data_IF_552419436551
#
_entry.id   IF_552419436551
#
_cell.length_a   1.000
_cell.length_b   1.000
_cell.length_c   1.000
_cell.angle_alpha   90.00
_cell.angle_beta   90.00
_cell.angle_gamma   90.00
#
_symmetry.space_group_name_H-M   'P 1'
#
loop_
_entity.id
_entity.type
_entity.pdbx_description
1 polymer ?
#
# COMPACT_ATOMS: atom_id res chain seq x y z
N UNK A 1 85.91 -28.81 -31.63
CA UNK A 1 84.91 -29.79 -31.24
C UNK A 1 84.63 -30.37 -30.38
N UNK A 2 83.50 -29.83 -29.79
CA UNK A 2 82.68 -29.78 -28.76
C UNK A 2 81.36 -30.50 -28.99
N UNK A 3 80.78 -31.22 -28.74
CA UNK A 3 79.89 -32.35 -28.38
C UNK A 3 78.62 -31.74 -27.95
N UNK A 4 77.18 -31.63 -28.39
CA UNK A 4 76.25 -31.47 -27.24
C UNK A 4 75.55 -31.96 -26.74
N UNK A 5 75.15 -32.06 -25.49
CA UNK A 5 74.52 -33.19 -24.33
C UNK A 5 73.10 -32.73 -24.78
N UNK A 6 72.36 -33.93 -24.42
CA UNK A 6 71.13 -33.92 -24.61
C UNK A 6 70.25 -34.16 -23.25
N UNK A 7 69.69 -33.13 -22.94
CA UNK A 7 68.94 -33.51 -21.29
C UNK A 7 67.78 -33.62 -22.14
N UNK A 8 66.86 -34.73 -21.66
CA UNK A 8 66.11 -35.46 -21.56
C UNK A 8 65.02 -35.00 -20.35
N UNK A 9 63.80 -34.29 -20.46
CA UNK A 9 63.23 -33.79 -19.73
C UNK A 9 61.81 -35.08 -19.14
N UNK A 10 62.00 -35.63 -18.19
CA UNK A 10 60.89 -36.30 -17.50
C UNK A 10 59.90 -35.22 -17.49
N UNK A 11 58.47 -35.66 -18.16
CA UNK A 11 57.15 -34.92 -17.49
C UNK A 11 56.83 -36.17 -16.50
N UNK A 12 56.66 -35.39 -15.15
CA UNK A 12 55.66 -36.43 -14.52
C UNK A 12 54.39 -35.50 -14.08
N UNK A 13 53.71 -36.71 -14.49
CA UNK A 13 52.09 -36.80 -14.74
C UNK A 13 51.49 -36.14 -12.69
N UNK A 14 51.03 -35.08 -12.65
CA UNK A 14 50.80 -35.42 -10.99
C UNK A 14 48.66 -35.27 -11.49
N UNK A 15 48.39 -36.49 -11.51
CA UNK A 15 47.12 -36.45 -10.91
C UNK A 15 46.65 -36.14 -9.73
N UNK A 16 46.05 -34.68 -9.63
CA UNK A 16 45.45 -34.49 -8.60
C UNK A 16 43.53 -34.84 -8.59
N UNK A 17 43.33 -35.79 -7.81
CA UNK A 17 42.33 -35.75 -6.95
C UNK A 17 41.80 -34.90 -6.68
N UNK A 18 40.54 -34.67 -6.89
CA UNK A 18 39.32 -33.79 -7.01
C UNK A 18 38.48 -34.58 -6.08
N UNK A 19 38.96 -33.67 -4.48
CA UNK A 19 37.73 -34.03 -3.75
C UNK A 19 36.37 -33.05 -3.72
N UNK A 20 35.60 -34.01 -3.94
CA UNK A 20 34.07 -33.12 -3.31
C UNK A 20 34.14 -32.32 -2.47
N UNK A 21 34.49 -31.03 -3.03
CA UNK A 21 33.92 -29.82 -2.02
C UNK A 21 32.43 -29.86 -1.28
N UNK A 22 32.68 -29.87 0.01
CA UNK A 22 31.31 -29.56 0.80
C UNK A 22 30.81 -28.32 0.31
N UNK A 23 30.13 -28.58 -0.61
CA UNK A 23 29.22 -27.04 -0.85
C UNK A 23 28.44 -27.03 0.39
N UNK A 24 28.35 -25.98 0.78
CA UNK A 24 27.36 -25.49 2.14
C UNK A 24 26.28 -24.76 1.13
N UNK A 25 25.02 -25.54 0.93
CA UNK A 25 24.29 -25.22 0.31
C UNK A 25 23.47 -23.96 0.97
N UNK A 26 23.87 -22.96 0.67
CA UNK A 26 23.46 -21.37 0.92
C UNK A 26 22.48 -21.79 -0.14
N UNK A 27 21.07 -21.73 0.91
CA UNK A 27 19.55 -21.67 0.65
C UNK A 27 19.59 -20.39 -0.50
N UNK A 28 19.34 -20.94 -1.70
CA UNK A 28 19.19 -19.91 -3.33
C UNK A 28 18.17 -18.98 -2.52
N UNK A 29 18.34 -18.45 -2.18
CA UNK A 29 16.63 -17.30 -1.30
C UNK A 29 16.49 -16.72 -2.38
N UNK A 30 15.34 -17.58 -3.19
CA UNK A 30 14.90 -17.20 -4.04
C UNK A 30 14.39 -16.08 -4.61
N UNK A 31 15.03 -15.21 -5.85
CA UNK A 31 14.10 -14.32 -6.44
C UNK A 31 13.43 -13.35 -5.76
N UNK A 32 12.98 -12.27 -5.52
CA UNK A 32 11.98 -11.71 -4.67
C UNK A 32 10.41 -11.91 -5.59
N UNK A 33 9.70 -12.74 -5.20
CA UNK A 33 8.56 -12.55 -6.68
C UNK A 33 8.12 -10.99 -6.49
N UNK A 34 8.37 -9.76 -6.09
CA UNK A 34 7.88 -8.43 -6.48
C UNK A 34 9.80 -8.11 -6.45
N UNK A 35 9.67 -7.04 -7.64
CA UNK A 35 10.87 -6.25 -8.11
C UNK A 35 10.67 -4.93 -6.73
N UNK A 36 11.41 -5.50 -5.70
CA UNK A 36 11.95 -4.34 -4.81
C UNK A 36 13.13 -3.37 -4.60
N UNK A 37 13.02 -2.45 -5.99
CA UNK A 37 14.20 -1.59 -6.34
C UNK A 37 14.70 -1.09 -5.21
N UNK A 38 16.27 -0.89 -5.13
CA UNK A 38 16.64 -0.04 -4.34
C UNK A 38 16.45 1.34 -4.32
N UNK A 39 16.64 1.72 -5.57
CA UNK A 39 15.51 3.10 -5.44
C UNK A 39 15.11 3.83 -6.83
N UNK A 40 13.67 2.99 -6.64
CA UNK A 40 12.88 3.35 -7.65
C UNK A 40 12.72 5.18 -7.90
N UNK A 41 12.32 5.26 -9.06
CA UNK A 41 12.24 6.76 -9.77
C UNK A 41 10.69 6.60 -10.52
N UNK A 42 10.22 7.63 -9.89
CA UNK A 42 8.94 7.54 -10.81
C UNK A 42 8.61 9.75 -10.77
N UNK A 43 7.84 9.91 -12.16
CA UNK A 43 7.34 11.29 -12.48
C UNK A 43 6.30 11.26 -11.39
N UNK A 44 5.96 12.52 -11.13
CA UNK A 44 4.58 12.95 -9.90
C UNK A 44 4.27 14.03 -10.13
N UNK A 45 2.54 14.37 -10.04
CA UNK A 45 2.12 15.53 -10.15
C UNK A 45 0.95 15.91 -9.00
N UNK A 46 0.30 16.96 -8.63
CA UNK A 46 -0.47 17.04 -7.55
C UNK A 46 -1.83 17.32 -9.31
N UNK A 47 -3.19 16.77 -8.37
CA UNK A 47 -4.64 17.24 -9.20
C UNK A 47 -5.08 17.29 -8.10
N UNK A 48 -6.39 18.18 -8.11
CA UNK A 48 -7.58 18.48 -7.74
C UNK A 48 -8.74 17.90 -8.09
N UNK A 49 -10.29 17.32 -7.32
CA UNK A 49 -11.14 17.04 -7.66
C UNK A 49 -12.26 17.85 -6.81
N UNK A 50 -13.35 18.03 -6.98
CA UNK A 50 -14.36 18.57 -6.17
C UNK A 50 -15.35 17.61 -6.39
N UNK A 51 -16.23 17.49 -5.15
CA UNK A 51 -17.42 16.59 -4.98
C UNK A 51 -18.49 16.87 -4.29
N UNK A 52 -19.64 16.63 -4.46
CA UNK A 52 -20.70 16.97 -3.88
C UNK A 52 -20.72 15.60 -2.46
N UNK A 53 -20.61 16.18 -0.88
CA UNK A 53 -20.66 15.29 -0.02
C UNK A 53 -22.55 14.49 0.57
N UNK A 54 -22.33 13.17 0.33
CA UNK A 54 -23.72 12.50 0.40
C UNK A 54 -24.31 12.82 1.81
N UNK A 55 -25.57 13.27 2.07
CA UNK A 55 -26.20 13.62 2.72
C UNK A 55 -25.68 15.11 3.41
N UNK A 56 -25.31 15.22 3.11
CA UNK A 56 -25.23 17.23 4.10
C UNK A 56 -24.95 17.73 2.91
N UNK A 57 -24.96 17.44 1.36
CA UNK A 57 -25.25 18.22 0.07
C UNK A 57 -23.77 19.16 0.26
N UNK A 58 -22.75 19.03 1.07
CA UNK A 58 -21.67 20.59 1.15
C UNK A 58 -20.76 19.62 0.02
N UNK A 59 -20.12 20.85 -0.93
CA UNK A 59 -19.10 20.82 -1.69
C UNK A 59 -17.83 20.31 -0.89
N UNK A 60 -16.65 19.83 -1.18
CA UNK A 60 -15.74 19.42 -0.61
C UNK A 60 -14.57 18.82 -1.48
N UNK A 61 -13.79 19.94 -1.76
CA UNK A 61 -12.63 19.41 -2.67
C UNK A 61 -11.53 18.79 -2.17
N UNK A 62 -10.82 18.16 -2.32
CA UNK A 62 -9.75 17.26 -2.62
C UNK A 62 -8.59 17.13 -3.59
N UNK A 63 -7.30 17.49 -2.58
CA UNK A 63 -5.69 17.01 -3.25
C UNK A 63 -5.65 15.67 -3.41
N UNK A 64 -5.13 15.48 -4.78
CA UNK A 64 -4.75 14.22 -5.33
C UNK A 64 -2.89 14.08 -5.36
N UNK A 65 -1.95 13.13 -5.03
CA UNK A 65 -0.75 13.27 -5.38
C UNK A 65 -0.69 11.73 -6.11
N UNK A 66 -0.65 12.08 -7.73
CA UNK A 66 -0.28 11.22 -8.23
C UNK A 66 1.31 10.93 -9.10
N UNK A 67 1.88 9.40 -8.46
CA UNK A 67 2.12 9.05 -9.20
C UNK A 67 2.66 7.90 -10.37
N UNK A 68 3.43 7.99 -11.37
CA UNK A 68 3.30 7.78 -12.55
C UNK A 68 4.76 6.78 -13.22
N UNK A 69 4.69 6.40 -14.33
CA UNK A 69 6.13 5.93 -14.54
C UNK A 69 6.39 7.18 -15.67
N UNK A 70 7.83 7.13 -15.46
CA UNK A 70 9.04 7.92 -16.70
C UNK A 70 10.29 7.47 -16.91
N UNK A 71 10.98 7.98 -17.83
CA UNK A 71 12.10 8.21 -18.26
C UNK A 71 12.95 8.61 -17.86
N UNK A 72 12.47 10.10 -16.69
CA UNK A 72 13.23 11.25 -16.54
C UNK A 72 14.02 11.16 -15.30
N UNK A 73 15.42 11.00 -15.35
CA UNK A 73 16.28 10.46 -14.44
C UNK A 73 16.67 11.67 -13.47
N UNK A 74 16.21 12.70 -13.90
CA UNK A 74 16.41 13.94 -13.47
C UNK A 74 15.49 14.90 -12.98
N UNK A 75 15.35 16.03 -12.73
CA UNK A 75 14.44 17.41 -12.96
C UNK A 75 13.45 17.87 -11.22
N UNK A 76 12.55 18.76 -11.12
CA UNK A 76 12.19 19.16 -10.28
C UNK A 76 12.17 18.00 -9.21
N UNK A 77 12.43 17.89 -7.95
CA UNK A 77 12.40 17.22 -6.87
C UNK A 77 10.86 17.52 -6.27
N UNK A 78 10.21 16.33 -6.11
CA UNK A 78 8.70 16.88 -5.28
C UNK A 78 8.74 17.19 -3.58
N UNK A 79 7.80 18.15 -3.91
CA UNK A 79 7.87 18.83 -2.16
C UNK A 79 6.66 19.07 -1.80
N UNK A 80 6.19 18.06 -0.73
CA UNK A 80 4.89 17.72 -0.46
C UNK A 80 4.49 18.88 0.91
N UNK A 81 5.96 19.03 1.11
CA UNK A 81 5.39 20.60 2.11
C UNK A 81 6.81 21.37 2.54
N UNK A 82 6.58 21.99 3.80
CA UNK A 82 8.32 22.44 3.88
C UNK A 82 9.39 21.88 4.30
N UNK A 83 9.16 20.38 5.10
CA UNK A 83 9.74 19.82 5.59
C UNK A 83 9.80 18.42 4.30
N UNK A 84 9.13 18.18 4.09
CA UNK A 84 8.79 16.16 3.19
C UNK A 84 9.42 16.52 1.87
N UNK A 85 10.28 15.90 1.22
CA UNK A 85 10.73 16.12 -0.17
C UNK A 85 11.19 14.62 -0.52
N UNK A 86 10.48 14.33 -1.45
CA UNK A 86 10.98 12.91 -2.60
C UNK A 86 11.85 13.54 -3.36
N UNK A 87 12.84 12.97 -3.06
CA UNK A 87 14.56 12.77 -4.00
C UNK A 87 14.14 11.29 -5.49
N UNK A 88 13.28 11.18 -5.58
CA UNK A 88 12.84 9.73 -6.37
C UNK A 88 11.84 10.22 -6.93
N UNK A 89 11.17 10.98 -6.57
CA UNK A 89 9.79 11.34 -7.36
C UNK A 89 10.09 13.01 -7.77
N UNK A 90 9.76 13.26 -9.35
CA UNK A 90 10.13 14.42 -10.36
C UNK A 90 8.80 15.15 -10.75
N UNK A 91 8.61 16.51 -9.97
CA UNK A 91 7.47 16.94 -10.43
C UNK A 91 7.17 17.45 -12.06
N UNK A 92 6.21 17.09 -12.56
CA UNK A 92 5.79 16.90 -13.74
C UNK A 92 6.67 16.47 -15.00
N UNK A 93 7.22 15.76 -14.33
CA UNK A 93 8.13 14.66 -15.37
C UNK A 93 6.97 14.36 -16.60
N UNK A 94 8.01 13.83 -16.84
CA UNK A 94 7.23 12.84 -18.57
C UNK A 94 6.69 11.62 -18.58
N UNK A 95 5.07 11.41 -18.50
CA UNK A 95 4.61 10.15 -18.50
C UNK A 95 5.29 9.22 -19.71
N UNK A 96 5.93 8.68 -19.30
CA UNK A 96 5.57 6.84 -19.91
C UNK A 96 4.71 6.62 -20.12
N UNK A 97 4.12 6.26 -20.87
CA UNK A 97 2.94 6.22 -21.14
C UNK A 97 2.72 4.55 -21.52
N UNK A 98 1.84 3.75 -20.25
CA UNK A 98 1.84 2.16 -20.42
C UNK A 98 1.50 1.46 -21.80
N UNK A 99 1.95 0.65 -22.11
CA UNK A 99 1.94 -0.27 -23.47
C UNK A 99 0.00 -0.65 -23.16
N UNK A 100 -0.46 -0.79 -22.13
CA UNK A 100 -1.65 -1.31 -22.13
C UNK A 100 -2.61 -0.66 -20.92
N UNK A 101 -3.31 -1.40 -20.15
CA UNK A 101 -4.07 -0.53 -19.02
C UNK A 101 -2.99 -0.75 -17.60
N UNK A 102 -2.79 0.16 -17.07
CA UNK A 102 -1.64 0.00 -15.73
C UNK A 102 -2.63 -0.33 -14.60
N UNK A 103 -2.57 -0.88 -14.07
CA UNK A 103 -3.28 -0.99 -12.46
C UNK A 103 -3.12 0.19 -12.09
N UNK A 104 -4.03 0.32 -10.87
CA UNK A 104 -4.72 1.85 -10.19
C UNK A 104 -4.16 1.20 -8.47
N UNK A 105 -3.33 1.78 -7.92
CA UNK A 105 -3.56 1.82 -6.18
C UNK A 105 -4.10 3.26 -5.89
N UNK A 106 -4.93 3.25 -4.55
CA UNK A 106 -5.31 4.53 -4.12
C UNK A 106 -4.78 4.37 -2.76
N UNK A 107 -4.00 5.28 -2.41
CA UNK A 107 -3.74 5.50 -1.06
C UNK A 107 -4.46 6.59 0.26
N UNK A 108 -4.63 6.13 1.15
CA UNK A 108 -5.60 7.02 2.37
C UNK A 108 -4.64 7.22 4.05
N UNK A 109 -3.97 8.27 3.90
CA UNK A 109 -2.87 8.32 5.11
C UNK A 109 -3.64 8.45 6.37
N UNK A 110 -2.80 8.18 7.46
CA UNK A 110 -3.08 8.59 8.67
C UNK A 110 -3.69 9.43 9.36
N UNK A 111 -4.05 9.58 10.60
CA UNK A 111 -4.32 10.97 11.20
C UNK A 111 -3.59 11.93 10.77
N UNK A 112 -3.81 13.28 10.66
CA UNK A 112 -2.90 14.52 10.36
C UNK A 112 -1.97 14.29 9.50
N UNK A 113 -2.01 13.22 8.81
CA UNK A 113 -1.01 13.16 8.02
C UNK A 113 -1.28 13.45 6.41
N UNK A 114 -0.48 13.22 5.45
CA UNK A 114 -0.73 13.91 3.63
C UNK A 114 -0.35 12.21 2.67
N UNK A 115 -1.19 12.65 1.47
CA UNK A 115 -1.12 11.39 0.26
C UNK A 115 0.70 11.53 0.58
N UNK A 116 1.52 12.35 0.31
CA UNK A 116 3.10 12.05 0.19
C UNK A 116 3.62 11.59 1.34
N UNK A 117 3.07 10.61 2.68
CA UNK A 117 3.51 9.74 3.68
C UNK A 117 4.06 8.39 3.22
N UNK A 118 3.58 8.40 1.99
CA UNK A 118 4.22 6.78 1.24
C UNK A 118 4.67 6.69 -0.04
N UNK A 119 5.32 7.84 -0.17
CA UNK A 119 6.17 7.82 -0.96
C UNK A 119 7.19 7.09 -1.22
N UNK A 120 7.74 5.97 -0.56
CA UNK A 120 8.76 5.01 -0.96
C UNK A 120 7.93 4.06 -1.42
N UNK A 121 6.53 3.37 -0.87
CA UNK A 121 5.64 2.70 -1.39
C UNK A 121 5.15 2.76 -2.58
N UNK A 122 4.73 4.08 -2.91
CA UNK A 122 4.40 4.59 -4.05
C UNK A 122 5.52 4.48 -5.53
N UNK A 123 6.49 4.65 -4.82
CA UNK A 123 7.34 4.26 -6.06
C UNK A 123 7.83 2.88 -6.42
N UNK A 124 7.50 2.02 -5.28
CA UNK A 124 7.83 0.67 -5.63
C UNK A 124 6.42 0.47 -6.74
N UNK A 125 5.34 0.74 -6.13
CA UNK A 125 4.19 0.16 -6.98
C UNK A 125 4.26 0.43 -8.66
N UNK A 126 5.38 2.13 -8.48
CA UNK A 126 5.24 2.70 -10.02
C UNK A 126 6.13 1.69 -11.06
N UNK A 127 7.21 1.21 -10.21
CA UNK A 127 8.43 0.30 -10.18
C UNK A 127 8.20 -1.10 -10.90
N UNK A 128 7.18 -1.35 -9.81
CA UNK A 128 6.30 -2.63 -10.88
C UNK A 128 4.82 -2.32 -11.45
N UNK A 129 4.86 -1.15 -12.53
CA UNK A 129 3.78 -0.90 -13.30
C UNK A 129 2.68 -0.55 -13.27
N UNK A 130 2.43 0.34 -12.44
CA UNK A 130 0.96 0.85 -11.50
C UNK A 130 1.48 2.31 -11.30
N UNK A 131 -0.21 2.87 -11.33
CA UNK A 131 -0.27 4.10 -11.49
C UNK A 131 -0.35 4.07 -9.75
N UNK A 132 -0.52 5.02 -9.01
CA UNK A 132 -0.11 5.26 -7.70
C UNK A 132 -1.37 6.98 -7.29
N UNK A 133 -2.27 6.86 -6.51
CA UNK A 133 -3.20 7.97 -6.23
C UNK A 133 -2.71 7.79 -4.62
N UNK A 134 -2.57 9.43 -4.64
CA UNK A 134 -2.94 9.45 -2.56
C UNK A 134 -3.60 10.50 -2.52
N UNK A 135 -4.80 10.83 -1.82
CA UNK A 135 -6.12 11.77 -1.22
C UNK A 135 -5.22 12.27 -0.01
N UNK A 136 -5.19 13.60 -0.11
CA UNK A 136 -4.87 14.32 1.32
C UNK A 136 -6.38 14.76 1.57
N UNK A 137 -6.74 14.22 2.58
CA UNK A 137 -8.26 14.01 3.24
C UNK A 137 -8.42 15.72 3.82
N UNK A 138 -8.92 16.32 3.36
CA UNK A 138 -9.43 17.85 3.56
C UNK A 138 -9.64 18.17 4.66
N UNK A 139 -9.08 18.80 5.81
CA UNK A 139 -9.45 18.93 6.97
C UNK A 139 -8.60 17.83 8.20
N UNK A 140 -7.98 17.06 7.26
CA UNK A 140 -7.25 16.10 8.37
C UNK A 140 -5.72 16.06 7.87
N UNK A 141 -5.17 17.44 7.57
CA UNK A 141 -3.93 16.83 7.15
C UNK A 141 -3.16 17.63 7.99
N UNK A 142 -1.89 17.22 7.79
CA UNK A 142 -0.74 18.62 9.03
C UNK A 142 -1.03 19.70 8.64
N UNK A 143 -1.49 20.24 7.50
CA UNK A 143 -1.54 22.00 6.71
C UNK A 143 -2.76 22.56 7.57
N UNK A 144 -3.91 21.17 7.55
CA UNK A 144 -5.41 21.79 7.47
C UNK A 144 -6.00 20.74 8.51
N UNK A 145 -5.96 20.85 9.82
CA UNK A 145 -6.94 19.81 10.34
C UNK A 145 -7.46 21.05 10.89
N UNK A 146 -8.75 20.26 11.00
CA UNK A 146 -10.31 20.43 11.66
C UNK A 146 -10.22 20.36 13.38
N UNK A 147 -10.32 20.96 14.11
CA UNK A 147 -10.44 20.43 15.45
C UNK A 147 -11.41 20.96 16.26
N UNK A 148 -12.96 20.34 16.48
CA UNK A 148 -13.25 18.98 16.83
C UNK A 148 -13.57 18.74 15.00
N UNK A 149 -13.34 17.64 14.64
CA UNK A 149 -13.57 16.72 13.69
C UNK A 149 -14.70 16.65 13.43
N UNK A 150 -15.51 17.08 12.30
CA UNK A 150 -17.04 16.60 11.84
C UNK A 150 -17.20 15.45 12.45
N UNK A 151 -18.36 14.54 12.80
CA UNK A 151 -18.89 13.46 13.48
C UNK A 151 -18.89 12.41 12.25
N UNK A 152 -19.00 12.98 10.96
CA UNK A 152 -18.94 11.81 10.35
C UNK A 152 -17.65 11.72 9.45
N UNK A 153 -16.52 11.76 9.53
CA UNK A 153 -15.44 12.35 9.46
C UNK A 153 -14.87 10.80 8.96
N UNK A 154 -15.06 9.98 9.61
CA UNK A 154 -14.99 8.31 9.00
C UNK A 154 -15.68 7.89 7.79
N UNK A 155 -16.31 8.71 7.34
CA UNK A 155 -17.10 8.22 6.43
C UNK A 155 -16.68 9.43 5.48
N UNK A 156 -16.58 10.28 5.49
CA UNK A 156 -15.95 11.42 4.25
C UNK A 156 -14.87 11.24 3.72
N UNK A 157 -13.85 10.06 4.57
CA UNK A 157 -12.56 9.84 4.11
C UNK A 157 -13.05 8.81 2.88
N UNK A 158 -14.08 7.57 3.23
CA UNK A 158 -14.49 6.78 2.60
C UNK A 158 -14.77 7.41 0.84
N UNK A 159 -15.49 8.38 1.14
CA UNK A 159 -16.36 9.18 -0.31
C UNK A 159 -14.77 9.95 -1.22
N UNK A 160 -14.05 10.53 -0.33
CA UNK A 160 -12.82 11.17 -0.48
C UNK A 160 -12.21 10.09 -1.66
N UNK A 161 -11.75 8.83 -1.19
CA UNK A 161 -11.02 7.52 -1.66
C UNK A 161 -12.22 7.54 -3.09
N UNK A 162 -13.34 7.62 -3.07
CA UNK A 162 -14.22 7.46 -4.42
C UNK A 162 -14.63 8.36 -5.01
N UNK A 163 -14.33 9.95 -4.44
CA UNK A 163 -14.09 11.08 -5.80
C UNK A 163 -12.96 11.08 -6.43
N UNK A 164 -11.71 10.48 -5.65
CA UNK A 164 -10.43 10.25 -6.06
C UNK A 164 -10.10 9.30 -7.33
N UNK A 165 -10.78 7.75 -7.18
CA UNK A 165 -11.29 6.68 -8.18
C UNK A 165 -11.85 7.51 -9.72
N UNK A 166 -13.04 8.25 -9.36
CA UNK A 166 -13.71 8.79 -10.15
C UNK A 166 -13.20 9.53 -11.11
N UNK A 167 -12.44 10.66 -10.23
CA UNK A 167 -11.20 11.36 -10.65
C UNK A 167 -10.18 11.10 -11.93
N UNK A 168 -9.99 9.91 -11.81
CA UNK A 168 -9.24 8.96 -12.58
C UNK A 168 -9.52 8.42 -13.85
N UNK A 169 -10.58 8.05 -13.46
CA UNK A 169 -11.67 7.21 -14.45
C UNK A 169 -11.66 7.83 -15.65
N UNK A 170 -12.20 9.59 -15.09
CA UNK A 170 -12.80 10.02 -16.43
C UNK A 170 -11.25 11.20 -16.20
N UNK A 171 -10.76 11.07 -16.33
CA UNK A 171 -9.28 12.16 -16.80
C UNK A 171 -9.29 12.70 -18.50
N UNK A 172 -9.35 13.58 -18.26
CA UNK A 172 -9.13 14.65 -20.18
C UNK A 172 -8.79 13.85 -20.86
N UNK A 173 -9.27 13.83 -22.40
CA UNK A 173 -9.12 13.05 -23.24
C UNK A 173 -6.95 13.39 -23.24
N UNK A 174 -6.60 14.73 -23.23
CA UNK A 174 -5.62 15.53 -23.55
C UNK A 174 -4.54 14.78 -22.20
N UNK A 175 -4.92 14.31 -21.23
CA UNK A 175 -3.88 14.01 -20.21
C UNK A 175 -3.39 12.63 -20.69
N UNK A 176 -2.35 12.35 -20.27
CA UNK A 176 -1.54 11.46 -21.17
C UNK A 176 -2.05 9.78 -20.74
N UNK A 177 -2.37 9.92 -19.42
CA UNK A 177 -3.10 8.81 -18.42
C UNK A 177 -3.98 8.39 -19.07
N UNK A 178 -4.56 9.13 -19.91
CA UNK A 178 -6.56 9.25 -20.09
C UNK A 178 -6.43 7.13 -21.06
N UNK A 179 -6.65 6.71 -20.85
CA UNK A 179 -7.50 5.26 -21.16
C UNK A 179 -6.34 4.65 -21.09
N UNK A 180 -5.33 4.76 -20.31
CA UNK A 180 -4.33 4.00 -20.03
C UNK A 180 -4.14 3.53 -18.17
N UNK A 181 -5.49 3.27 -17.73
CA UNK A 181 -5.11 3.38 -16.40
C UNK A 181 -6.59 1.99 -16.40
N UNK A 182 -6.22 0.98 -15.90
CA UNK A 182 -7.18 0.06 -15.04
C UNK A 182 -8.20 0.77 -14.00
N UNK A 183 -9.04 1.17 -14.17
CA UNK A 183 -10.11 1.91 -13.16
C UNK A 183 -11.15 0.62 -12.64
N UNK A 184 -11.60 -0.83 -13.14
CA UNK A 184 -12.27 -1.38 -13.36
C UNK A 184 -12.13 -2.07 -12.03
N UNK A 185 -10.71 -2.10 -11.51
CA UNK A 185 -10.43 -3.21 -10.69
C UNK A 185 -8.87 -2.09 -9.92
N UNK A 186 -9.46 -1.84 -8.62
CA UNK A 186 -8.67 -1.09 -7.93
C UNK A 186 -8.26 -1.47 -6.67
N UNK A 187 -6.87 -0.93 -6.15
CA UNK A 187 -6.22 -1.67 -4.90
C UNK A 187 -6.64 -0.64 -3.71
N UNK A 188 -6.97 -0.49 -2.44
CA UNK A 188 -6.50 1.15 -1.73
C UNK A 188 -6.16 0.23 -0.83
N UNK A 189 -5.15 1.20 -0.28
CA UNK A 189 -3.77 0.55 0.35
C UNK A 189 -4.19 2.28 1.94
N UNK A 190 -4.15 1.73 3.26
CA UNK A 190 -4.28 2.86 4.20
C UNK A 190 -3.04 2.62 4.99
N UNK A 191 -2.84 3.47 5.97
CA UNK A 191 -2.21 3.56 7.51
C UNK A 191 -2.87 4.36 8.42
N UNK A 192 -2.90 3.68 9.37
CA UNK A 192 -3.32 4.10 10.89
C UNK A 192 -4.72 4.37 10.46
N UNK A 193 -5.51 6.07 10.80
CA UNK A 193 -6.96 5.66 10.50
C UNK A 193 -7.04 5.89 8.56
N UNK A 194 -6.10 5.86 7.75
CA UNK A 194 -6.33 5.59 6.64
C UNK A 194 -6.23 3.78 6.40
N UNK A 195 -5.84 2.84 7.28
CA UNK A 195 -6.12 1.45 7.56
C UNK A 195 -7.14 1.42 8.03
N UNK A 196 -8.71 1.96 8.99
CA UNK A 196 -9.92 2.05 8.80
C UNK A 196 -10.85 2.89 7.81
N UNK A 197 -9.86 3.56 7.11
CA UNK A 197 -10.81 3.72 5.53
C UNK A 197 -10.17 2.89 4.89
N UNK A 198 -9.61 2.11 5.22
CA UNK A 198 -9.19 0.75 3.60
C UNK A 198 -10.48 -0.93 4.09
N UNK A 199 -10.55 -0.37 5.36
CA UNK A 199 -11.86 -1.51 6.28
C UNK A 199 -13.18 -0.92 5.74
N UNK A 200 -13.63 0.34 5.60
CA UNK A 200 -14.63 0.77 5.65
C UNK A 200 -15.10 0.96 3.61
N UNK A 201 -14.05 0.97 2.78
CA UNK A 201 -13.86 1.17 1.23
C UNK A 201 -13.96 -0.17 1.32
N UNK A 202 -13.73 -1.35 1.79
CA UNK A 202 -13.37 -2.79 1.13
C UNK A 202 -14.57 -3.70 1.54
N UNK A 203 -15.38 -2.65 2.21
CA UNK A 203 -17.33 -3.35 2.54
C UNK A 203 -17.44 -3.73 3.62
N UNK A 204 -16.54 -3.39 4.79
CA UNK A 204 -16.98 -3.65 6.45
C UNK A 204 -18.27 -2.73 6.81
N UNK A 205 -19.34 -3.47 6.96
CA UNK A 205 -21.27 -2.74 7.06
C UNK A 205 -20.87 -2.24 8.24
N UNK A 206 -21.32 -1.00 7.82
CA UNK A 206 -21.38 -0.02 9.27
C UNK A 206 -22.77 -0.13 10.01
N UNK A 207 -22.71 -0.56 11.01
CA UNK A 207 -23.47 -0.36 12.11
C UNK A 207 -24.10 1.23 12.37
N UNK A 208 -25.62 1.57 12.01
CA UNK A 208 -26.47 2.59 12.23
C UNK A 208 -26.71 2.76 13.65
N UNK A 209 -26.98 1.34 14.10
CA UNK A 209 -27.48 1.93 15.56
C UNK A 209 -26.41 1.97 16.52
N UNK A 210 -25.10 1.86 16.50
CA UNK A 210 -23.83 2.08 17.26
C UNK A 210 -23.47 3.62 16.98
N UNK A 211 -23.80 3.80 15.37
CA UNK A 211 -23.05 5.24 14.73
C UNK A 211 -23.94 6.14 15.74
N UNK A 212 -25.17 5.94 15.42
CA UNK A 212 -26.06 7.19 16.33
C UNK A 212 -26.30 7.18 17.86
N UNK A 213 -25.89 5.87 18.84
CA UNK A 213 -25.47 5.94 19.87
C UNK A 213 -24.17 6.47 20.07
N UNK A 214 -23.50 7.03 19.26
CA UNK A 214 -22.06 7.71 19.77
C UNK A 214 -22.46 9.37 19.45
N UNK A 215 -23.26 9.24 19.31
CA UNK A 215 -23.70 10.82 18.81
C UNK A 215 -24.39 11.76 19.55
N UNK A 216 -25.66 10.78 20.20
CA UNK A 216 -26.71 11.06 20.79
C UNK A 216 -26.00 11.90 22.51
N UNK A 217 -27.22 12.88 23.00
CA UNK A 217 -28.20 13.14 22.43
C UNK A 217 -28.00 14.12 21.20
N UNK A 218 -27.40 14.50 20.35
CA UNK A 218 -26.43 16.00 19.82
C UNK A 218 -26.61 15.44 18.22
N UNK A 219 -26.72 13.89 17.69
CA UNK A 219 -26.88 13.57 16.37
C UNK A 219 -27.50 14.96 15.96
N UNK A 220 -27.02 15.29 14.27
CA UNK A 220 -27.28 15.87 13.39
C UNK A 220 -27.44 15.14 12.15
N UNK A 221 -29.10 15.25 11.62
CA UNK A 221 -29.23 14.22 10.60
C UNK A 221 -28.49 13.95 9.22
N UNK A 222 -28.07 15.41 9.12
CA UNK A 222 -27.21 15.46 7.62
C UNK A 222 -26.09 14.57 7.62
N UNK A 223 -25.32 13.97 9.16
CA UNK A 223 -23.79 13.52 9.18
C UNK A 223 -24.50 12.15 9.47
N UNK A 224 -25.18 11.85 9.92
CA UNK A 224 -26.05 10.21 10.34
C UNK A 224 -26.48 9.81 8.51
N UNK A 225 -27.41 11.27 8.31
CA UNK A 225 -27.39 10.85 6.60
C UNK A 225 -26.17 10.42 5.57
N UNK A 226 -25.01 10.76 5.60
CA UNK A 226 -24.09 10.26 5.12
C UNK A 226 -23.44 9.33 5.31
N UNK A 227 -23.32 8.96 6.80
CA UNK A 227 -22.78 7.45 7.11
C UNK A 227 -24.17 6.64 5.75
N UNK A 228 -25.35 6.42 6.41
CA UNK A 228 -26.65 5.76 5.64
C UNK A 228 -26.38 6.11 4.10
N UNK A 229 -25.96 6.79 3.68
CA UNK A 229 -26.30 6.86 2.14
C UNK A 229 -24.75 6.30 1.62
N UNK A 230 -23.80 5.76 2.67
CA UNK A 230 -22.02 5.56 2.29
C UNK A 230 -22.50 4.03 1.50
N UNK A 231 -22.41 3.65 0.05
CA UNK A 231 -22.09 2.49 -0.09
C UNK A 231 -20.68 1.87 -0.57
N UNK A 232 -19.82 1.13 -0.54
CA UNK A 232 -18.50 0.56 -0.91
C UNK A 232 -18.62 0.63 -2.76
N UNK A 233 -17.44 0.87 -3.23
CA UNK A 233 -17.36 0.84 -4.48
C UNK A 233 -16.95 -0.58 -4.77
N UNK A 234 -17.84 -0.98 -6.01
CA UNK A 234 -17.55 -2.39 -5.92
C UNK A 234 -16.14 -2.90 -7.02
N UNK A 235 -15.49 -1.20 -7.50
CA UNK A 235 -14.24 -1.47 -8.26
C UNK A 235 -13.53 -1.72 -7.04
N UNK A 236 -13.07 -1.43 -5.41
CA UNK A 236 -12.39 -1.81 -4.85
C UNK A 236 -12.78 -3.53 -5.02
N UNK A 237 -11.63 -4.00 -4.91
CA UNK A 237 -11.34 -5.52 -4.74
C UNK A 237 -10.74 -6.24 -3.84
N UNK A 238 -9.57 -4.94 -3.57
CA UNK A 238 -8.84 -5.40 -2.60
C UNK A 238 -8.16 -4.16 -1.45
N UNK A 239 -8.19 -4.53 -0.68
CA UNK A 239 -7.61 -3.36 0.62
C UNK A 239 -6.14 -3.41 1.27
N UNK A 240 -5.38 -2.87 1.69
CA UNK A 240 -4.38 -3.07 2.64
C UNK A 240 -4.28 -2.21 4.00
N UNK A 241 -4.70 -2.89 5.19
CA UNK A 241 -4.66 -2.05 6.28
C UNK A 241 -3.57 -2.28 6.84
N UNK A 242 -2.46 -1.41 7.03
CA UNK A 242 -1.37 -0.95 7.76
C UNK A 242 -1.20 -0.21 8.84
N UNK A 243 -1.09 -1.00 10.34
CA UNK A 243 -1.83 -1.19 11.89
C UNK A 243 -2.98 -0.18 11.62
N UNK A 244 -3.82 -0.67 10.98
CA UNK A 244 -5.25 0.57 11.30
C UNK A 244 -6.16 -0.39 11.47
N UNK A 245 -7.29 -0.39 12.24
CA UNK A 245 -8.60 -1.02 12.59
C UNK A 245 -9.73 -0.52 12.62
N UNK A 246 -10.80 -0.64 12.13
CA UNK A 246 -11.95 -0.34 12.06
C UNK A 246 -12.96 -0.20 13.83
N UNK A 247 -13.33 1.12 13.81
CA UNK A 247 -13.82 0.98 14.88
C UNK A 247 -14.80 0.16 15.71
N UNK A 248 -14.65 -0.45 16.66
CA UNK A 248 -15.57 -1.23 17.06
C UNK A 248 -16.87 -0.86 17.40
N UNK A 249 -17.58 0.34 17.08
CA UNK A 249 -18.27 1.51 18.19
C UNK A 249 -18.69 2.04 16.25
N UNK A 250 -18.71 1.46 15.18
CA UNK A 250 -19.71 1.74 14.11
C UNK A 250 -19.56 0.51 13.34
N UNK A 251 -19.11 -0.59 13.88
CA UNK A 251 -19.20 -1.81 13.28
C UNK A 251 -19.51 -3.10 13.91
N UNK A 252 -20.33 -3.79 13.52
CA UNK A 252 -20.91 -4.80 14.46
C UNK A 252 -20.43 -6.35 13.93
N UNK A 253 -20.47 -7.06 14.82
CA UNK A 253 -18.96 -8.52 14.25
C UNK A 253 -19.97 -9.31 12.74
N UNK A 254 -21.31 -9.17 12.59
CA UNK A 254 -22.10 -9.40 11.81
C UNK A 254 -21.51 -8.61 10.56
N UNK A 255 -20.58 -7.39 10.86
CA UNK A 255 -20.44 -6.83 9.04
C UNK A 255 -19.45 -6.63 8.51
N UNK A 256 -18.36 -7.78 8.73
CA UNK A 256 -17.47 -8.22 8.00
C UNK A 256 -17.99 -9.64 7.28
N UNK A 257 -18.65 -10.62 7.41
CA UNK A 257 -19.79 -11.64 7.27
C UNK A 257 -19.66 -11.50 5.18
N UNK A 258 -19.89 -10.25 5.04
CA UNK A 258 -20.42 -9.89 3.16
C UNK A 258 -19.54 -8.70 2.63
N UNK A 259 -18.20 -8.92 3.24
CA UNK A 259 -17.19 -7.62 2.56
C UNK A 259 -17.22 -8.11 1.29
N UNK A 260 -17.23 -7.21 0.14
CA UNK A 260 -16.63 -7.57 -0.99
C UNK A 260 -15.39 -7.57 -1.47
N UNK A 261 -14.67 -6.97 -0.99
CA UNK A 261 -12.84 -6.57 -1.60
C UNK A 261 -12.39 -7.58 -0.37
N UNK A 262 -10.90 -8.25 -1.06
CA UNK A 262 -10.03 -8.85 0.00
C UNK A 262 -9.07 -8.09 0.95
N UNK A 263 -8.84 -8.73 1.77
CA UNK A 263 -8.42 -7.80 2.68
C UNK A 263 -6.75 -8.20 3.41
N UNK A 264 -5.62 -7.28 3.44
CA UNK A 264 -4.47 -7.81 3.86
C UNK A 264 -4.26 -6.67 4.81
N UNK A 265 -4.46 -7.15 6.42
CA UNK A 265 -3.56 -6.43 7.60
C UNK A 265 -2.55 -6.37 7.77
N UNK A 266 -1.57 -5.56 7.76
CA UNK A 266 0.13 -5.32 8.01
C UNK A 266 -0.08 -4.75 9.23
N UNK A 267 0.46 -5.54 10.46
CA UNK A 267 0.31 -5.35 11.53
C UNK A 267 1.68 -5.13 12.60
N UNK A 268 2.13 -4.39 13.60
CA UNK A 268 2.79 -5.21 14.42
C UNK A 268 2.37 -6.77 15.21
N UNK A 269 3.41 -7.50 15.64
CA UNK A 269 2.67 -8.96 16.21
C UNK A 269 2.47 -8.52 17.93
N UNK A 270 2.40 -7.56 18.61
CA UNK A 270 2.03 -7.45 19.99
C UNK A 270 1.03 -6.80 20.59
N UNK A 271 0.06 -6.95 19.39
CA UNK A 271 -1.03 -5.83 19.67
C UNK A 271 -2.31 -6.30 19.60
N UNK A 272 -2.87 -6.48 20.94
CA UNK A 272 -4.12 -7.13 21.45
C UNK A 272 -5.13 -6.33 20.45
N UNK A 273 -5.08 -5.24 20.30
CA UNK A 273 -6.52 -4.88 19.45
C UNK A 273 -6.67 -5.41 17.72
N UNK A 274 -5.29 -5.77 17.08
CA UNK A 274 -5.57 -6.50 15.68
C UNK A 274 -6.14 -7.71 16.04
N UNK A 275 -5.04 -8.93 17.08
CA UNK A 275 -5.70 -9.86 17.71
C UNK A 275 -7.18 -9.91 17.26
N UNK A 276 -7.82 -8.98 18.16
CA UNK A 276 -9.61 -8.82 18.22
C UNK A 276 -10.44 -8.67 17.27
N UNK A 277 -9.68 -7.54 16.08
CA UNK A 277 -10.08 -7.42 15.24
C UNK A 277 -10.08 -8.82 13.81
N UNK A 278 -8.65 -9.18 13.50
CA UNK A 278 -8.95 -10.93 13.05
C UNK A 278 -9.77 -11.48 13.58
N UNK A 279 -9.86 -11.83 14.81
CA UNK A 279 -10.97 -12.68 15.53
C UNK A 279 -12.62 -12.64 15.17
N UNK A 280 -12.52 -11.15 15.09
CA UNK A 280 -14.07 -10.67 14.67
C UNK A 280 -14.32 -10.83 12.87
N UNK A 281 -13.28 -11.06 12.44
CA UNK A 281 -13.28 -11.07 10.56
C UNK A 281 -13.41 -12.08 10.31
N UNK A 282 -13.93 -13.37 10.90
CA UNK A 282 -14.59 -14.42 10.55
C UNK A 282 -15.75 -14.20 9.26
N UNK A 283 -15.36 -14.67 8.17
CA UNK A 283 -16.33 -14.94 6.65
C UNK A 283 -15.76 -13.71 5.84
N UNK A 284 -15.06 -12.53 6.05
CA UNK A 284 -13.89 -11.95 5.50
C UNK A 284 -12.54 -12.94 4.62
N UNK A 285 -12.33 -12.63 3.53
CA UNK A 285 -11.25 -13.12 2.77
C UNK A 285 -10.03 -12.09 3.63
N UNK A 286 -9.51 -12.58 4.46
CA UNK A 286 -8.38 -12.13 5.30
C UNK A 286 -7.20 -12.42 5.25
N UNK A 287 -5.56 -12.03 4.77
CA UNK A 287 -4.36 -11.85 5.04
C UNK A 287 -4.00 -11.08 5.83
N UNK A 288 -3.50 -11.68 6.88
CA UNK A 288 -2.94 -11.27 8.16
C UNK A 288 -1.47 -11.51 8.04
N UNK A 289 -0.89 -10.27 7.99
CA UNK A 289 0.67 -10.22 7.74
C UNK A 289 1.14 -9.34 9.20
N UNK A 290 1.99 -10.04 10.62
CA UNK A 290 2.07 -9.61 10.95
C UNK A 290 3.78 -9.47 11.46
N UNK A 291 4.60 -8.31 11.90
CA UNK A 291 5.92 -8.17 12.06
C UNK A 291 6.58 -7.78 13.10
N UNK A 292 7.45 -8.81 13.50
CA UNK A 292 7.36 -8.74 14.95
C UNK A 292 9.00 -7.44 15.02
N UNK A 293 8.28 -7.04 16.20
CA UNK A 293 8.99 -6.02 16.22
C UNK A 293 8.88 -4.60 15.56
N UNK A 294 7.62 -4.49 14.56
CA UNK A 294 7.30 -3.13 13.88
C UNK A 294 6.86 -2.21 15.16
N UNK A 295 7.07 -1.17 14.87
CA UNK A 295 6.03 -0.09 15.47
C UNK A 295 4.96 0.84 14.54
N UNK A 296 4.58 1.51 14.79
CA UNK A 296 3.59 2.00 13.93
C UNK A 296 3.36 3.13 12.96
N UNK A 297 5.47 3.67 12.60
CA UNK A 297 5.77 4.27 11.91
C UNK A 297 6.45 3.28 10.86
N UNK A 298 6.61 2.04 11.07
CA UNK A 298 7.25 1.27 9.99
C UNK A 298 6.73 0.80 8.71
N UNK A 299 5.67 1.28 8.48
CA UNK A 299 4.57 0.71 7.46
C UNK A 299 4.88 1.90 6.46
N UNK A 300 4.84 3.40 6.95
CA UNK A 300 5.07 4.65 5.87
C UNK A 300 6.64 5.21 6.12
N UNK A 301 6.81 6.32 5.09
CA UNK A 301 8.21 7.17 4.93
C UNK A 301 7.95 7.67 5.62
N UNK A 302 7.54 8.30 6.26
CA UNK A 302 7.70 9.30 7.71
C UNK A 302 8.16 8.95 9.02
N UNK A 303 9.13 9.61 9.31
CA UNK A 303 9.66 9.34 10.69
C UNK A 303 9.05 10.35 12.02
N UNK A 304 7.81 9.88 12.00
CA UNK A 304 7.53 11.15 13.33
C UNK A 304 7.51 10.13 14.37
N UNK A 305 8.17 9.14 14.58
CA UNK A 305 8.75 8.37 15.71
C UNK A 305 9.82 7.54 15.21
N UNK A 306 10.50 7.15 16.16
CA UNK A 306 11.72 6.02 15.76
C UNK A 306 10.97 4.75 16.41
N UNK A 307 11.37 3.98 15.81
CA UNK A 307 11.06 2.30 15.68
C UNK A 307 12.54 2.02 16.69
N UNK A 308 12.58 1.80 17.74
CA UNK A 308 13.63 0.93 18.57
C UNK A 308 13.92 -0.56 17.87
N UNK A 309 13.05 -1.07 17.55
CA UNK A 309 12.94 -2.80 17.89
C UNK A 309 13.11 -2.70 16.06
N UNK A 310 12.89 -1.63 14.88
CA UNK A 310 12.92 -2.33 13.54
C UNK A 310 13.33 -1.32 12.69
N UNK A 311 14.34 -1.19 12.23
CA UNK A 311 15.08 -0.51 10.91
C UNK A 311 13.76 -0.02 9.93
N UNK A 312 13.73 1.39 9.51
CA UNK A 312 12.58 2.10 8.80
C UNK A 312 12.90 1.33 7.74
N UNK A 313 13.87 0.91 6.74
CA UNK A 313 13.70 0.63 5.69
C UNK A 313 13.12 -0.98 6.01
N UNK A 314 13.76 -1.95 6.72
CA UNK A 314 13.19 -3.28 6.92
C UNK A 314 11.56 -3.63 6.82
N UNK A 315 10.71 -2.67 7.62
CA UNK A 315 9.08 -2.62 7.27
C UNK A 315 8.63 -2.13 6.44
N UNK A 316 9.18 -1.01 5.34
CA UNK A 316 8.87 -0.04 4.23
C UNK A 316 9.33 -1.49 3.23
N UNK A 317 10.19 -2.15 3.19
CA UNK A 317 10.59 -3.57 1.98
C UNK A 317 9.75 -4.59 2.40
N UNK A 318 9.29 -4.66 3.66
CA UNK A 318 8.09 -5.88 3.94
C UNK A 318 7.05 -5.35 3.37
N UNK A 319 6.42 -4.09 3.33
CA UNK A 319 5.44 -3.74 3.66
C UNK A 319 5.12 -3.69 2.31
N UNK A 320 6.35 -2.98 1.16
CA UNK A 320 6.04 -3.12 -0.24
C UNK A 320 5.69 -4.41 -0.74
N UNK A 321 6.56 -5.59 -0.43
CA UNK A 321 6.42 -6.96 -1.31
C UNK A 321 5.23 -7.29 -0.78
N UNK A 322 4.35 -7.22 0.66
CA UNK A 322 3.21 -8.02 0.78
C UNK A 322 2.12 -7.42 -0.10
N UNK A 323 1.95 -5.75 0.05
CA UNK A 323 1.12 -5.09 -0.53
C UNK A 323 1.45 -5.21 -2.04
N UNK A 324 2.29 -5.11 -2.89
CA UNK A 324 2.03 -5.47 -4.30
C UNK A 324 1.88 -6.90 -4.48
N UNK A 325 2.65 -7.88 -4.00
CA UNK A 325 2.13 -9.29 -4.05
C UNK A 325 0.23 -9.31 -4.25
N UNK A 326 -0.15 -8.55 -2.67
CA UNK A 326 -1.32 -8.80 -3.16
C UNK A 326 -2.32 -7.86 -3.72
N UNK A 327 -1.77 -6.91 -4.31
CA UNK A 327 -2.34 -6.55 -5.44
C UNK A 327 -2.15 -6.81 -6.52
N UNK A 328 -1.39 -7.24 -6.77
CA UNK A 328 -0.86 -8.52 -8.08
C UNK A 328 -1.95 -9.91 -8.12
N UNK A 329 -2.41 -10.60 -7.05
CA UNK A 329 -3.07 -11.50 -6.45
C UNK A 329 -4.45 -11.12 -6.79
N UNK A 330 -4.62 -9.83 -6.50
CA UNK A 330 -6.50 -9.64 -6.64
C UNK A 330 -6.94 -8.22 -7.41
N UNK A 331 -5.63 -7.45 -7.95
CA UNK A 331 -6.14 -6.47 -9.03
C UNK A 331 -5.77 -6.96 -10.12
N UNK A 332 -5.00 -7.58 -10.60
CA UNK A 332 -4.33 -8.50 -12.04
C UNK A 332 -4.86 -9.89 -11.80
N UNK A 333 -5.26 -10.21 -10.71
CA UNK A 333 -5.38 -12.24 -11.28
C UNK A 333 -4.54 -12.88 -10.88
N UNK A 334 -2.73 -12.40 -10.50
CA UNK A 334 -2.05 -12.95 -10.89
C UNK A 334 -2.54 -14.67 -10.11
N UNK A 335 -1.64 -15.93 -10.73
CA UNK A 335 -1.76 -16.88 -10.64
C UNK A 335 -0.61 -17.38 -10.42
N UNK A 336 0.52 -16.52 -10.02
CA UNK A 336 2.15 -16.83 -10.31
C UNK A 336 2.40 -17.66 -8.83
N UNK A 337 2.89 -19.09 -9.01
CA UNK A 337 2.76 -20.12 -7.65
C UNK A 337 3.60 -19.41 -6.44
N UNK A 338 5.01 -18.45 -7.04
CA UNK A 338 5.96 -18.17 -6.02
C UNK A 338 5.48 -16.88 -5.33
N UNK A 339 4.44 -15.84 -6.12
CA UNK A 339 3.59 -14.59 -5.45
C UNK A 339 2.59 -15.24 -4.36
N UNK A 340 1.96 -16.50 -4.79
CA UNK A 340 1.10 -17.34 -3.91
C UNK A 340 1.87 -17.94 -2.66
N UNK A 341 2.44 -18.41 -2.88
CA UNK A 341 3.90 -19.46 -1.52
C UNK A 341 4.13 -18.03 -1.07
N UNK A 342 4.31 -16.42 -1.18
CA UNK A 342 4.52 -15.44 -0.31
C UNK A 342 3.42 -14.80 0.57
N UNK A 343 2.73 -15.16 -0.30
CA UNK A 343 1.02 -14.98 0.60
C UNK A 343 0.41 -15.56 1.95
N UNK A 344 0.79 -17.18 1.09
CA UNK A 344 0.29 -18.40 2.14
C UNK A 344 1.40 -18.10 3.10
N UNK A 345 2.44 -17.51 2.84
CA UNK A 345 3.68 -18.02 4.03
C UNK A 345 4.10 -18.44 4.32
N UNK A 346 4.37 -19.80 2.93
CA UNK A 346 5.13 -20.81 2.80
C UNK A 346 6.91 -20.45 1.86
N UNK A 347 6.74 -18.89 1.82
CA UNK A 347 8.00 -18.50 1.41
C UNK A 347 8.27 -17.26 1.91
N UNK A 348 9.37 -17.49 2.67
CA UNK A 348 9.91 -16.93 3.79
C UNK A 348 10.23 -15.21 3.24
N UNK A 349 9.79 -14.25 3.44
CA UNK A 349 10.11 -12.66 2.83
C UNK A 349 11.58 -12.37 3.79
N UNK A 350 11.04 -12.63 4.95
CA UNK A 350 11.60 -11.62 6.25
C UNK A 350 11.49 -12.66 7.59
N UNK A 351 12.28 -13.57 8.23
CA UNK A 351 12.25 -14.05 9.29
C UNK A 351 11.67 -13.28 10.53
N UNK A 352 10.89 -11.75 10.61
CA UNK A 352 10.26 -10.90 11.45
C UNK A 352 8.80 -11.39 11.08
N UNK A 353 8.27 -11.93 9.93
CA UNK A 353 7.38 -11.90 9.91
C UNK A 353 6.62 -12.92 10.06
N UNK A 354 5.22 -13.09 10.55
CA UNK A 354 4.25 -14.40 10.27
C UNK A 354 3.15 -13.71 9.61
N UNK A 355 2.54 -14.92 8.97
CA UNK A 355 1.08 -14.86 8.21
C UNK A 355 0.10 -15.69 8.64
N UNK A 356 -1.25 -15.39 8.58
CA UNK A 356 -2.29 -16.06 9.14
C UNK A 356 -3.41 -15.56 8.61
N UNK A 357 -4.61 -16.60 8.16
CA UNK A 357 -5.52 -16.19 6.99
C UNK A 357 -6.82 -16.90 8.04
N UNK A 358 -8.02 -16.14 7.29
CA UNK A 358 -9.47 -16.56 7.60
C UNK A 358 -10.08 -16.87 6.23
#
# INVERSE_FOLDING_TARGET
MRTPLFVACLLSLVTAAVLPGCGSDAADVGAPVVDIAADPKAGFEFQETTYTVPGTGEERTIRLNVWYPTDDTEGALTRFNAISVDRGSFLNASVRVPSGQAPVMIYTHGDRGWGGSAFTLARQFVANGWIVVAVDHTGNTVLDNIDPRPFEFDVLRAYDVRAAHDHIADLPAEHPLAGHLDTSRVLVVGHSYGGQTAWIVGGVALDMDAIEARCAPDCVQAELDAYAMYEPDPRVVAVVAMDGEVRSDSVADTGFTNMQAAVMALTPSDMERHQVLFDRSVGADVTWVQLDGACHESFTSTNFGVCPTMEPTTGRRITANYAIAFGSRHVLESRNAELLDVLDGTTEVDPVVTVTHH
#
